data_IF_313428833411
#
_entry.id   IF_313428833411
#
_cell.length_a   1.000
_cell.length_b   1.000
_cell.length_c   1.000
_cell.angle_alpha   90.00
_cell.angle_beta   90.00
_cell.angle_gamma   90.00
#
_symmetry.space_group_name_H-M   'P 1'
#
loop_
_entity.id
_entity.type
_entity.pdbx_description
1 polymer ?
#
# COMPACT_ATOMS: atom_id res chain seq x y z
N UNK A 1 17.86 -7.78 -13.10
CA UNK A 1 18.55 -6.50 -13.65
C UNK A 1 17.28 -5.79 -12.53
N UNK A 2 18.50 -4.58 -12.02
CA UNK A 2 18.04 -3.62 -10.84
C UNK A 2 18.08 -2.34 -11.22
N UNK A 3 16.47 -1.99 -11.34
CA UNK A 3 16.30 -0.27 -11.71
C UNK A 3 15.73 0.67 -10.72
N UNK A 4 16.58 1.81 -10.39
CA UNK A 4 16.42 2.84 -9.40
C UNK A 4 15.56 3.87 -10.44
N UNK A 5 14.19 4.28 -10.12
CA UNK A 5 13.45 4.93 -10.41
C UNK A 5 13.25 6.35 -9.97
N UNK A 6 13.75 7.32 -10.16
CA UNK A 6 13.91 8.93 -9.91
C UNK A 6 12.74 9.64 -10.47
N UNK A 7 11.75 9.01 -11.42
CA UNK A 7 10.53 10.25 -11.62
C UNK A 7 10.08 8.91 -13.08
N UNK A 8 8.54 9.33 -12.33
CA UNK A 8 7.50 8.44 -12.50
C UNK A 8 6.40 8.83 -13.65
N UNK A 9 6.57 10.37 -14.46
CA UNK A 9 6.07 10.25 -15.39
C UNK A 9 5.62 9.31 -16.94
N UNK A 10 6.70 8.23 -16.74
CA UNK A 10 6.31 7.52 -17.56
C UNK A 10 6.24 5.67 -17.69
N UNK A 11 5.67 5.86 -16.12
CA UNK A 11 5.81 4.08 -15.51
C UNK A 11 5.12 3.73 -16.52
N UNK A 12 4.20 4.03 -17.08
CA UNK A 12 3.58 2.42 -18.09
C UNK A 12 4.17 2.27 -19.29
N UNK A 13 5.24 2.82 -19.51
CA UNK A 13 5.99 2.66 -20.64
C UNK A 13 7.00 1.93 -20.25
N UNK A 14 7.39 2.31 -19.18
CA UNK A 14 8.45 1.31 -18.25
C UNK A 14 8.22 0.02 -18.52
N UNK A 15 6.71 0.15 -17.37
CA UNK A 15 6.30 -1.34 -17.02
C UNK A 15 6.77 -2.35 -18.56
N UNK A 16 5.63 -1.72 -19.65
CA UNK A 16 5.70 -2.30 -21.01
C UNK A 16 6.54 -2.88 -21.41
N UNK A 17 7.78 -2.51 -21.32
CA UNK A 17 9.25 -2.33 -22.20
C UNK A 17 9.48 -3.48 -21.39
N UNK A 18 9.68 -3.59 -19.85
CA UNK A 18 10.80 -4.23 -19.10
C UNK A 18 9.89 -5.40 -17.76
N UNK A 19 8.42 -5.35 -18.33
CA UNK A 19 7.63 -6.20 -17.08
C UNK A 19 8.14 -7.65 -17.21
N UNK A 20 8.68 -8.46 -18.16
CA UNK A 20 9.04 -9.71 -17.89
C UNK A 20 10.87 -9.68 -17.62
N UNK A 21 11.42 -8.31 -17.60
CA UNK A 21 12.86 -8.45 -17.01
C UNK A 21 13.09 -7.77 -16.60
N UNK A 22 12.38 -6.71 -15.18
CA UNK A 22 12.62 -6.27 -14.20
C UNK A 22 12.16 -7.16 -13.02
N UNK A 23 13.40 -7.64 -12.23
CA UNK A 23 13.04 -8.45 -11.39
C UNK A 23 13.26 -7.28 -9.84
N UNK A 24 13.52 -6.12 -9.79
CA UNK A 24 14.18 -5.30 -8.64
C UNK A 24 13.78 -3.83 -9.04
N UNK A 25 12.64 -3.57 -8.53
CA UNK A 25 12.27 -2.01 -8.60
C UNK A 25 12.49 -1.43 -7.04
N UNK A 26 13.48 0.02 -6.85
CA UNK A 26 13.38 0.62 -6.04
C UNK A 26 12.90 1.90 -5.90
N UNK A 27 12.08 2.45 -5.16
CA UNK A 27 11.38 3.45 -5.24
C UNK A 27 12.13 4.58 -3.95
N UNK A 28 12.57 5.60 -3.89
CA UNK A 28 13.15 6.03 -2.97
C UNK A 28 13.51 7.62 -3.15
N UNK A 29 13.15 8.17 -2.56
CA UNK A 29 13.21 9.72 -2.63
C UNK A 29 12.44 10.51 -3.65
N UNK A 30 11.74 9.59 -4.72
CA UNK A 30 10.69 10.69 -5.43
C UNK A 30 9.49 10.98 -4.94
N UNK A 31 9.74 12.52 -4.86
CA UNK A 31 8.53 13.74 -4.41
C UNK A 31 7.71 14.08 -5.32
N UNK A 32 7.43 13.03 -6.34
CA UNK A 32 6.12 13.20 -7.60
C UNK A 32 5.66 11.89 -7.86
N UNK A 33 6.33 10.49 -6.89
CA UNK A 33 5.42 9.15 -7.27
C UNK A 33 3.96 9.27 -6.55
N UNK A 34 3.14 9.22 -7.68
CA UNK A 34 1.42 9.23 -7.68
C UNK A 34 1.46 7.64 -7.36
N UNK A 35 0.29 7.59 -6.75
CA UNK A 35 -0.19 6.12 -6.09
C UNK A 35 -0.68 5.26 -7.37
N UNK A 36 -0.93 6.04 -8.17
CA UNK A 36 -0.89 5.37 -9.60
C UNK A 36 0.26 4.71 -10.06
N UNK A 37 1.14 5.14 -9.81
CA UNK A 37 2.41 4.51 -10.82
C UNK A 37 2.79 3.25 -9.53
N UNK A 38 2.79 3.18 -8.89
CA UNK A 38 2.70 1.83 -8.03
C UNK A 38 1.83 0.68 -8.23
N UNK A 39 0.76 1.76 -8.59
CA UNK A 39 -0.27 0.47 -8.91
C UNK A 39 0.34 -0.28 -10.65
N UNK A 40 0.41 0.39 -11.05
CA UNK A 40 0.79 0.24 -12.72
C UNK A 40 2.25 -0.87 -12.20
N UNK A 41 3.22 -0.69 -11.20
CA UNK A 41 4.38 -1.37 -11.20
C UNK A 41 3.69 -3.01 -10.41
N UNK A 42 3.15 -3.04 -9.96
CA UNK A 42 2.11 -4.09 -9.40
C UNK A 42 1.17 -5.17 -9.75
N UNK A 43 0.63 -4.42 -11.10
CA UNK A 43 -0.44 -4.54 -11.93
C UNK A 43 0.60 -5.05 -13.19
N UNK A 44 1.73 -4.81 -13.52
CA UNK A 44 2.17 -5.06 -15.01
C UNK A 44 3.90 -5.53 -14.61
N UNK A 45 4.00 -5.44 -13.38
CA UNK A 45 5.77 -5.99 -13.77
C UNK A 45 5.70 -7.58 -13.11
N UNK A 46 5.65 -8.28 -14.25
CA UNK A 46 5.63 -10.09 -13.92
C UNK A 46 6.60 -10.92 -13.16
N UNK A 47 7.51 -9.95 -13.66
CA UNK A 47 8.67 -10.77 -13.14
C UNK A 47 9.39 -10.19 -11.99
N UNK A 48 8.67 -9.74 -11.31
CA UNK A 48 9.34 -8.58 -10.13
C UNK A 48 9.38 -9.36 -8.76
N UNK A 49 10.41 -9.67 -8.61
CA UNK A 49 11.05 -10.41 -7.29
C UNK A 49 11.56 -9.73 -5.84
N UNK A 50 11.67 -7.94 -6.17
CA UNK A 50 11.90 -7.12 -5.19
C UNK A 50 11.12 -5.75 -5.46
N UNK A 51 9.93 -5.39 -4.56
CA UNK A 51 9.30 -3.91 -4.61
C UNK A 51 9.83 -3.25 -3.42
N UNK A 52 11.00 -2.43 -3.56
CA UNK A 52 10.94 -1.37 -2.08
C UNK A 52 10.45 -0.04 -2.26
N UNK A 53 9.14 0.13 -1.71
CA UNK A 53 8.77 1.67 -1.38
C UNK A 53 9.09 2.18 -0.42
N UNK A 54 9.96 2.80 -0.17
CA UNK A 54 10.63 3.33 1.01
C UNK A 54 10.83 5.29 0.64
N UNK A 55 10.18 6.03 1.60
CA UNK A 55 10.83 7.67 2.13
C UNK A 55 11.57 7.63 3.26
N UNK A 56 12.94 8.30 3.19
CA UNK A 56 13.16 8.55 3.87
C UNK A 56 12.96 10.28 4.88
N UNK A 57 12.36 10.11 6.06
CA UNK A 57 11.85 11.55 6.34
C UNK A 57 12.77 12.68 6.62
N UNK A 58 12.45 13.59 5.44
CA UNK A 58 13.02 14.74 6.41
C UNK A 58 12.31 16.28 5.55
N UNK A 59 11.53 16.31 5.88
CA UNK A 59 10.61 17.62 6.07
C UNK A 59 9.49 17.85 4.29
N UNK A 60 9.00 17.12 4.39
CA UNK A 60 7.71 17.53 3.35
C UNK A 60 6.72 16.24 3.24
N UNK A 61 5.34 16.92 3.51
CA UNK A 61 4.38 16.14 3.89
C UNK A 61 3.53 15.57 2.26
N UNK A 62 3.91 14.79 1.65
CA UNK A 62 3.97 13.64 0.55
C UNK A 62 4.23 12.35 1.03
N UNK A 63 4.14 11.82 1.27
CA UNK A 63 4.52 10.00 1.73
C UNK A 63 4.32 9.09 0.52
N UNK A 64 4.90 8.54 -0.03
CA UNK A 64 5.00 7.79 -1.21
C UNK A 64 4.38 6.90 -0.13
N UNK A 65 2.89 6.78 -1.01
CA UNK A 65 2.19 5.06 -0.22
C UNK A 65 1.19 5.01 -1.24
N UNK A 66 0.86 3.68 -1.52
CA UNK A 66 0.08 3.38 -2.38
C UNK A 66 -1.60 2.77 -1.78
N UNK A 67 -2.87 4.06 -1.93
CA UNK A 67 -4.09 4.13 -1.51
C UNK A 67 -4.28 2.90 -1.47
N UNK A 68 -5.14 2.35 -0.54
CA UNK A 68 -5.60 0.64 0.06
C UNK A 68 -6.45 0.74 -1.43
N UNK A 69 -7.80 1.17 -1.94
CA UNK A 69 -8.41 1.17 -2.79
C UNK A 69 -7.65 0.56 -4.32
N UNK A 70 -6.77 1.51 -4.64
CA UNK A 70 -5.83 1.24 -5.56
C UNK A 70 -5.38 0.17 -5.51
N UNK A 71 -4.45 -0.32 -4.27
CA UNK A 71 -4.25 -1.30 -3.99
C UNK A 71 -4.75 -2.76 -4.52
N UNK A 72 -5.90 -2.76 -4.23
CA UNK A 72 -7.27 -3.67 -4.76
C UNK A 72 -7.94 -3.65 -6.08
N UNK A 73 -7.66 -2.50 -6.73
CA UNK A 73 -8.57 -1.99 -8.34
C UNK A 73 -8.21 -3.21 -8.71
N UNK A 74 -6.73 -3.56 -8.95
CA UNK A 74 -6.22 -4.40 -10.33
C UNK A 74 -5.73 -5.61 -9.28
N UNK A 75 -5.86 -6.89 -9.74
CA UNK A 75 -4.83 -7.75 -9.43
C UNK A 75 -3.25 -7.34 -9.50
N UNK A 76 -2.72 -8.10 -8.68
CA UNK A 76 -1.09 -8.00 -8.64
C UNK A 76 -0.25 -8.79 -9.82
N UNK A 77 0.17 -8.29 -10.83
CA UNK A 77 0.76 -9.41 -11.74
C UNK A 77 2.00 -10.13 -11.01
N UNK A 78 2.73 -9.28 -10.24
CA UNK A 78 3.88 -9.76 -9.89
C UNK A 78 4.10 -10.86 -8.59
N UNK A 79 3.70 -11.47 -9.51
CA UNK A 79 3.26 -13.37 -8.28
C UNK A 79 4.77 -13.60 -7.82
N UNK A 80 5.62 -13.46 -8.36
CA UNK A 80 7.21 -13.74 -8.13
C UNK A 80 8.06 -12.86 -6.68
N UNK A 81 7.09 -11.90 -6.40
CA UNK A 81 7.85 -11.23 -5.43
C UNK A 81 8.23 -11.91 -4.31
N UNK A 82 9.63 -11.51 -3.23
CA UNK A 82 9.94 -12.49 -2.56
C UNK A 82 10.36 -11.13 -1.51
N UNK A 83 10.29 -10.13 -1.75
CA UNK A 83 10.88 -9.24 -0.88
C UNK A 83 9.71 -8.03 -1.29
N UNK A 84 8.76 -7.46 -0.18
CA UNK A 84 8.23 -6.30 -0.28
C UNK A 84 7.89 -5.66 0.65
N UNK A 85 8.44 -4.62 0.71
CA UNK A 85 8.42 -2.80 1.35
C UNK A 85 7.31 -2.14 0.85
N UNK A 86 5.96 -2.04 1.46
CA UNK A 86 5.24 -0.54 0.86
C UNK A 86 4.58 -0.29 2.29
N UNK A 87 3.90 1.15 1.82
CA UNK A 87 3.46 1.78 2.69
C UNK A 87 1.83 2.05 2.39
N UNK A 88 1.00 1.62 2.71
CA UNK A 88 -0.82 1.88 2.45
C UNK A 88 -0.85 3.02 3.09
N UNK A 89 -1.98 3.51 2.46
CA UNK A 89 -2.42 4.60 2.69
C UNK A 89 -4.04 4.16 3.28
N UNK A 90 -4.91 3.81 4.28
CA UNK A 90 -5.81 3.66 5.10
C UNK A 90 -6.75 4.91 5.23
N UNK A 91 -7.73 5.07 5.25
CA UNK A 91 -8.79 5.82 5.85
C UNK A 91 -8.83 5.98 7.19
N UNK A 92 -8.67 6.95 8.32
CA UNK A 92 -8.99 6.83 9.12
C UNK A 92 -10.35 6.45 9.85
N UNK A 93 -11.61 6.98 9.17
CA UNK A 93 -12.86 6.57 9.47
C UNK A 93 -13.73 5.47 9.25
N UNK A 94 -14.42 4.64 9.75
CA UNK A 94 -14.65 4.31 11.26
C UNK A 94 -13.94 3.82 12.26
N UNK A 95 -12.84 3.49 11.86
CA UNK A 95 -12.30 2.43 12.63
C UNK A 95 -10.73 3.07 13.77
N UNK A 96 -10.93 4.38 13.42
CA UNK A 96 -9.33 4.79 14.09
C UNK A 96 -10.02 6.45 14.85
N UNK A 97 -10.76 6.84 13.80
CA UNK A 97 -12.12 8.13 14.83
C UNK A 97 -12.84 8.19 15.06
N UNK A 98 -13.03 7.12 16.61
CA UNK A 98 -14.24 6.37 17.34
C UNK A 98 -14.68 7.76 18.26
N UNK A 99 -15.79 7.82 17.62
CA UNK A 99 -16.89 9.26 18.95
C UNK A 99 -16.21 8.68 20.32
N UNK A 100 -15.93 9.93 21.02
CA UNK A 100 -15.45 9.42 22.45
C UNK A 100 -16.46 8.71 23.14
N UNK A 101 -15.76 7.58 23.54
CA UNK A 101 -16.37 6.58 24.39
C UNK A 101 -16.42 5.29 24.03
N UNK A 102 -16.37 5.22 21.97
CA UNK A 102 -16.62 4.19 22.13
C UNK A 102 -14.87 2.95 21.29
N UNK A 103 -15.47 2.02 22.27
CA UNK A 103 -14.39 0.85 21.90
C UNK A 103 -14.40 0.40 20.30
N UNK A 104 -12.72 0.63 20.02
CA UNK A 104 -12.35 0.09 19.14
C UNK A 104 -12.98 -1.47 18.99
N UNK A 105 -13.00 -2.07 17.81
CA UNK A 105 -13.47 -3.33 17.29
C UNK A 105 -12.73 -4.42 18.12
N UNK A 106 -11.34 -4.48 17.72
CA UNK A 106 -10.22 -4.91 18.32
C UNK A 106 -10.13 -5.19 19.82
N UNK A 107 -10.75 -4.56 20.51
CA UNK A 107 -11.06 -4.52 21.76
C UNK A 107 -11.93 -5.08 22.59
N UNK A 108 -13.19 -5.63 22.15
CA UNK A 108 -14.35 -5.63 22.45
C UNK A 108 -14.14 -7.14 22.90
N UNK A 109 -14.88 -7.30 23.51
CA UNK A 109 -15.27 -9.05 24.27
C UNK A 109 -15.67 -10.18 23.14
N UNK A 110 -15.07 -11.12 22.88
CA UNK A 110 -15.83 -12.01 21.78
C UNK A 110 -17.09 -12.35 22.51
N UNK A 111 -17.83 -12.95 21.29
CA UNK A 111 -17.85 -12.73 20.36
C UNK A 111 -18.73 -11.36 20.07
N UNK A 112 -17.43 -10.61 19.02
CA UNK A 112 -17.72 -9.41 18.71
C UNK A 112 -18.47 -9.13 17.15
N UNK A 113 -19.39 -8.40 17.69
CA UNK A 113 -20.16 -8.06 16.02
C UNK A 113 -19.77 -6.96 15.88
N UNK A 114 -19.46 -6.72 14.16
CA UNK A 114 -19.25 -5.05 13.31
C UNK A 114 -20.23 -4.81 13.09
N UNK A 115 -19.97 -3.02 13.37
CA UNK A 115 -21.15 -2.77 12.28
C UNK A 115 -20.86 -2.23 10.88
N UNK A 116 -21.92 -2.27 10.18
CA UNK A 116 -22.26 -1.81 8.85
C UNK A 116 -20.98 -0.70 8.35
N UNK A 117 -20.22 -0.10 9.14
CA UNK A 117 -19.27 0.71 8.61
C UNK A 117 -18.17 0.16 9.17
N UNK A 118 -17.81 -0.78 9.82
CA UNK A 118 -16.81 -1.58 10.28
C UNK A 118 -16.56 -2.71 8.94
N UNK A 119 -17.29 -3.37 8.68
CA UNK A 119 -17.35 -4.22 7.63
C UNK A 119 -16.94 -3.57 6.12
N UNK A 120 -17.73 -2.50 6.23
CA UNK A 120 -17.30 -1.73 4.77
C UNK A 120 -15.65 -1.21 4.55
N UNK A 121 -15.18 -0.35 5.56
CA UNK A 121 -13.79 -0.23 5.90
C UNK A 121 -13.09 -1.57 6.08
N UNK A 122 -13.10 -2.70 6.42
CA UNK A 122 -12.48 -4.03 6.88
C UNK A 122 -12.71 -4.52 5.08
N UNK A 123 -13.31 -4.49 4.53
CA UNK A 123 -13.77 -5.15 3.04
C UNK A 123 -12.46 -4.94 2.31
N UNK A 124 -11.89 -3.93 1.95
CA UNK A 124 -10.86 -3.63 1.22
C UNK A 124 -9.57 -3.54 1.75
N UNK A 125 -9.27 -4.01 3.44
CA UNK A 125 -8.39 -4.49 4.03
C UNK A 125 -8.69 -6.12 3.59
N UNK A 126 -9.05 -6.71 3.78
CA UNK A 126 -9.57 -8.28 3.00
C UNK A 126 -9.08 -8.44 2.17
N UNK A 127 -9.34 -7.37 0.77
CA UNK A 127 -9.20 -7.83 -0.79
C UNK A 127 -7.46 -8.02 -0.77
N UNK A 128 -7.03 -6.45 -0.33
CA UNK A 128 -5.48 -6.63 0.24
C UNK A 128 -4.80 -7.83 0.59
N UNK A 129 -5.55 -7.87 1.73
CA UNK A 129 -4.69 -8.93 2.51
C UNK A 129 -4.83 -10.33 1.77
N UNK A 130 -5.55 -10.60 0.83
CA UNK A 130 -5.97 -11.50 -0.35
C UNK A 130 -5.08 -11.61 -1.49
N UNK A 131 -4.68 -10.51 -1.61
CA UNK A 131 -3.60 -10.01 -2.61
C UNK A 131 -2.51 -10.66 -2.45
N UNK A 132 -2.13 -10.13 -1.29
CA UNK A 132 -0.67 -10.37 -0.66
C UNK A 132 -0.69 -11.78 -0.42
N UNK A 133 -1.24 -12.48 -0.13
CA UNK A 133 -1.89 -13.88 0.11
C UNK A 133 -1.25 -14.30 -1.34
N UNK A 134 -1.77 -14.05 -2.05
CA UNK A 134 -1.35 -14.52 -3.63
C UNK A 134 0.06 -14.65 -3.87
N UNK A 135 0.83 -13.78 -3.26
CA UNK A 135 2.14 -14.12 -3.34
C UNK A 135 2.95 -15.24 -2.74
N UNK A 136 2.42 -16.24 -2.72
CA UNK A 136 3.53 -17.30 -2.53
C UNK A 136 5.00 -17.29 -2.66
N UNK A 137 5.42 -16.52 -3.60
CA UNK A 137 7.16 -16.82 -3.78
C UNK A 137 7.35 -15.88 -2.07
N UNK A 138 6.58 -15.10 -1.22
CA UNK A 138 7.02 -14.09 -0.53
C UNK A 138 7.40 -14.45 -0.10
N UNK A 139 9.02 -13.53 0.74
CA UNK A 139 9.78 -14.26 2.17
C UNK A 139 9.84 -12.85 3.21
N UNK A 140 9.94 -11.90 2.91
CA UNK A 140 9.81 -10.67 3.87
C UNK A 140 8.50 -9.88 3.21
N UNK A 141 8.26 -9.57 4.08
CA UNK A 141 7.07 -8.59 4.28
C UNK A 141 7.15 -7.33 5.11
N UNK A 142 7.29 -5.95 5.14
CA UNK A 142 7.08 -4.95 5.19
C UNK A 142 6.64 -3.92 5.29
N UNK A 143 5.08 -3.90 6.06
CA UNK A 143 4.07 -3.09 5.49
C UNK A 143 4.07 -1.99 6.62
N UNK A 144 3.57 -0.61 6.03
CA UNK A 144 3.86 0.84 6.97
C UNK A 144 2.29 1.04 6.72
N UNK A 145 1.72 1.29 7.25
CA UNK A 145 -0.07 2.25 7.06
C UNK A 145 0.24 3.40 7.71
N UNK A 146 -0.35 4.39 6.56
CA UNK A 146 -0.56 5.52 6.68
C UNK A 146 -1.71 6.16 7.13
N UNK A 147 -2.60 6.43 8.15
CA UNK A 147 -3.85 6.61 8.56
C UNK A 147 -4.33 8.62 7.87
N UNK A 148 -5.31 8.40 7.37
CA UNK A 148 -5.94 9.85 6.88
C UNK A 148 -7.21 9.89 6.88
N UNK A 149 -7.28 11.19 7.27
CA UNK A 149 -8.99 11.47 7.58
C UNK A 149 -9.11 12.40 5.69
N UNK A 150 -10.50 11.67 5.20
CA UNK A 150 -10.33 12.50 3.81
C UNK A 150 -11.12 13.73 3.76
N UNK A 151 -11.51 14.35 4.86
CA UNK A 151 -12.22 15.89 4.78
C UNK A 151 -11.20 16.97 5.91
N UNK A 152 -9.94 15.77 6.36
CA UNK A 152 -9.21 16.97 6.98
C UNK A 152 -7.64 16.94 6.66
N UNK A 153 -7.22 17.77 5.49
CA UNK A 153 -5.71 18.01 5.04
C UNK A 153 -4.99 17.57 6.55
N UNK A 154 -4.49 16.76 6.15
CA UNK A 154 -2.89 15.71 6.21
C UNK A 154 -2.72 16.34 8.28
N UNK A 155 -3.33 15.78 9.25
CA UNK A 155 -2.57 15.33 10.02
C UNK A 155 -2.29 14.13 10.95
N UNK A 156 -1.72 13.62 11.21
CA UNK A 156 -1.44 12.26 12.26
C UNK A 156 -0.70 10.97 11.88
N UNK A 157 0.60 10.94 11.83
CA UNK A 157 1.38 9.86 11.66
C UNK A 157 1.28 8.67 12.89
N UNK A 158 1.04 7.91 13.09
CA UNK A 158 1.83 6.69 14.39
C UNK A 158 2.27 5.61 13.73
N UNK A 159 3.75 5.65 14.65
CA UNK A 159 4.75 4.38 13.98
C UNK A 159 4.20 3.27 14.85
N UNK A 160 3.49 2.07 13.82
CA UNK A 160 3.62 0.80 15.00
C UNK A 160 4.86 0.19 14.98
#
# INVERSE_FOLDING_TARGET
>A
MTFKIYDLDNTGAFCRKHSSTSRRIWLAGCSSCDTKAIQIIVAECEALELLNVLWTTSNNYRQLCLVLNDAIELPWACTKIQELTLTIAVSDEPLHDLAEGTIPYYDRLPPTTLSEAEEQQLEPLEAFYCQIGALTELRRLNLRALFFHPSREYEHFVDF
#
